data_IF_851800891367
#
_entry.id   IF_851800891367
#
_cell.length_a   1.000
_cell.length_b   1.000
_cell.length_c   1.000
_cell.angle_alpha   90.00
_cell.angle_beta   90.00
_cell.angle_gamma   90.00
#
_symmetry.space_group_name_H-M   'P 1'
#
loop_
_entity.id
_entity.type
_entity.pdbx_description
1 polymer ?
#
# COMPACT_ATOMS: atom_id res chain seq x y z
N UNK A 1 -44.13 15.34 -12.25
CA UNK A 1 -43.27 15.64 -11.96
C UNK A 1 -42.46 16.02 -10.74
N UNK A 2 -43.04 17.10 -10.24
CA UNK A 2 -42.46 17.95 -9.09
C UNK A 2 -42.31 17.13 -8.03
N UNK A 3 -43.39 16.04 -6.76
CA UNK A 3 -43.32 15.17 -6.07
C UNK A 3 -42.56 14.34 -6.04
N UNK A 4 -42.43 13.67 -7.77
CA UNK A 4 -41.22 12.81 -7.71
C UNK A 4 -39.72 13.23 -7.80
N UNK A 5 -39.68 14.24 -8.55
CA UNK A 5 -38.24 15.55 -7.80
C UNK A 5 -37.43 15.38 -6.99
N UNK A 6 -38.67 15.75 -5.87
CA UNK A 6 -38.11 16.27 -4.20
C UNK A 6 -38.10 14.55 -3.37
N UNK A 7 -38.98 13.68 -3.86
CA UNK A 7 -38.87 12.57 -3.06
C UNK A 7 -36.78 12.18 -3.87
N UNK A 8 -36.95 12.33 -5.19
CA UNK A 8 -35.45 11.87 -5.26
C UNK A 8 -34.29 12.55 -4.73
N UNK A 9 -34.60 14.15 -4.92
CA UNK A 9 -33.78 15.09 -3.98
C UNK A 9 -33.66 14.61 -2.35
N UNK A 10 -34.62 14.39 -1.84
CA UNK A 10 -34.74 13.66 -0.32
C UNK A 10 -33.56 12.66 -0.16
N UNK A 11 -34.01 11.42 -1.10
CA UNK A 11 -33.48 10.28 -0.87
C UNK A 11 -31.59 10.57 -1.06
N UNK A 12 -31.38 11.12 -2.36
CA UNK A 12 -29.91 11.46 -2.41
C UNK A 12 -29.54 12.08 -0.88
N UNK A 13 -30.01 13.52 -0.63
CA UNK A 13 -29.97 13.59 0.74
C UNK A 13 -29.66 12.95 2.11
N UNK A 14 -30.61 11.89 1.94
CA UNK A 14 -30.23 11.14 2.79
C UNK A 14 -29.17 10.10 2.77
N UNK A 15 -29.03 9.84 1.41
CA UNK A 15 -28.03 8.58 1.53
C UNK A 15 -26.61 9.68 1.47
N UNK A 16 -26.84 10.81 1.37
CA UNK A 16 -25.09 11.92 1.81
C UNK A 16 -24.91 11.99 2.81
N UNK A 17 -26.28 12.01 3.94
CA UNK A 17 -26.09 12.32 5.21
C UNK A 17 -24.92 10.60 6.01
N UNK A 18 -26.06 9.92 5.37
CA UNK A 18 -25.86 8.26 5.90
C UNK A 18 -24.04 8.19 5.47
N UNK A 19 -23.72 8.39 4.30
CA UNK A 19 -22.27 7.73 4.10
C UNK A 19 -21.19 9.07 4.67
N UNK A 20 -21.93 10.03 5.25
CA UNK A 20 -20.93 11.32 6.06
C UNK A 20 -20.60 11.23 7.51
N UNK A 21 -21.87 10.01 7.76
CA UNK A 21 -21.60 9.63 9.33
C UNK A 21 -21.29 8.17 9.38
N UNK A 22 -20.93 7.34 8.18
CA UNK A 22 -20.74 5.98 8.23
C UNK A 22 -19.43 5.81 7.38
N UNK A 23 -19.36 7.23 6.91
CA UNK A 23 -17.30 6.89 5.99
C UNK A 23 -16.51 6.05 6.86
N UNK A 24 -16.15 6.19 8.28
CA UNK A 24 -15.04 5.90 8.84
C UNK A 24 -15.14 4.31 8.68
N UNK A 25 -16.37 4.03 9.25
CA UNK A 25 -16.46 2.49 9.10
C UNK A 25 -16.47 1.83 8.12
N UNK A 26 -17.10 2.21 6.90
CA UNK A 26 -17.25 1.56 5.51
C UNK A 26 -16.04 1.52 4.93
N UNK A 27 -14.93 2.76 5.20
CA UNK A 27 -13.35 2.09 4.95
C UNK A 27 -12.80 1.19 5.69
N UNK A 28 -13.17 1.22 7.27
CA UNK A 28 -12.23 0.33 8.34
C UNK A 28 -12.81 -0.61 7.54
N UNK A 29 -14.35 -1.01 7.27
CA UNK A 29 -14.77 -2.46 7.09
C UNK A 29 -14.16 -3.36 5.49
N UNK A 30 -14.10 -2.23 4.49
CA UNK A 30 -13.60 -2.13 3.05
C UNK A 30 -12.39 -2.97 3.15
N UNK A 31 -11.78 -2.17 4.38
CA UNK A 31 -10.00 -2.27 4.50
C UNK A 31 -9.58 -3.38 5.13
N UNK A 32 -10.82 -3.92 6.13
CA UNK A 32 -10.17 -5.27 6.62
C UNK A 32 -10.92 -6.62 5.86
N UNK A 33 -12.13 -6.55 5.33
CA UNK A 33 -12.32 -7.58 4.12
C UNK A 33 -11.01 -7.57 2.97
N UNK A 34 -10.26 -6.47 2.52
CA UNK A 34 -9.66 -7.15 1.81
C UNK A 34 -8.26 -7.23 1.95
N UNK A 35 -7.97 -6.75 3.53
CA UNK A 35 -6.37 -7.12 4.27
C UNK A 35 -6.43 -8.64 4.93
N UNK A 36 -7.72 -9.21 4.95
CA UNK A 36 -8.09 -10.34 5.96
C UNK A 36 -7.43 -9.92 7.46
N UNK A 37 -7.67 -8.30 8.43
CA UNK A 37 -7.02 -8.39 8.95
C UNK A 37 -8.15 -7.29 9.42
N UNK A 38 -8.10 -6.91 11.29
CA UNK A 38 -8.84 -5.91 11.37
C UNK A 38 -7.74 -4.77 11.46
N UNK A 39 -8.60 -3.82 10.71
CA UNK A 39 -8.45 -2.52 10.54
C UNK A 39 -9.20 -1.22 11.34
N UNK A 40 -8.09 -0.16 11.76
CA UNK A 40 -9.10 0.85 12.58
C UNK A 40 -8.77 2.11 11.12
N UNK A 41 -9.49 3.07 11.85
CA UNK A 41 -9.64 3.82 10.88
C UNK A 41 -10.46 5.26 11.79
N UNK A 42 -9.30 6.55 11.90
CA UNK A 42 -9.67 7.03 13.06
C UNK A 42 -10.93 8.41 11.93
N UNK A 43 -10.28 9.32 11.54
CA UNK A 43 -11.09 10.07 11.02
C UNK A 43 -10.89 10.29 9.02
N UNK A 44 -11.85 10.30 8.55
CA UNK A 44 -12.30 10.55 6.94
C UNK A 44 -12.52 11.49 6.65
N UNK A 45 -11.48 12.52 5.73
CA UNK A 45 -11.94 13.88 5.43
C UNK A 45 -12.38 14.05 4.00
N UNK A 46 -13.34 13.49 3.43
CA UNK A 46 -13.06 13.73 1.80
C UNK A 46 -13.05 15.15 1.72
N UNK A 47 -12.79 15.38 0.51
CA UNK A 47 -12.55 16.81 -0.42
C UNK A 47 -13.11 16.52 -1.95
N UNK A 48 -13.17 17.65 -2.62
CA UNK A 48 -13.87 17.45 -3.69
C UNK A 48 -12.29 17.50 -4.92
N UNK A 49 -11.01 17.48 -3.84
CA UNK A 49 -9.54 16.99 -4.96
C UNK A 49 -8.78 16.00 -4.18
N UNK A 50 -9.40 15.26 -3.44
CA UNK A 50 -8.66 14.63 -2.56
C UNK A 50 -9.72 13.99 -0.95
N UNK A 51 -8.53 13.47 -0.34
CA UNK A 51 -9.47 12.56 0.34
C UNK A 51 -8.32 12.96 1.88
N UNK A 52 -8.16 13.16 3.10
CA UNK A 52 -7.31 12.93 4.13
C UNK A 52 -8.05 12.08 5.09
N UNK A 53 -6.82 10.92 5.71
CA UNK A 53 -7.24 9.94 6.58
C UNK A 53 -6.41 10.19 7.78
N UNK A 54 -7.17 10.61 9.02
CA UNK A 54 -6.61 10.50 10.43
C UNK A 54 -6.79 9.12 10.67
N UNK A 55 -5.22 8.79 11.21
CA UNK A 55 -4.79 7.66 11.73
C UNK A 55 -5.41 6.40 11.39
N UNK A 56 -4.83 5.34 11.05
CA UNK A 56 -4.84 4.10 9.94
C UNK A 56 -3.74 2.72 10.88
N UNK A 57 -4.90 2.35 11.44
CA UNK A 57 -4.03 0.98 12.21
C UNK A 57 -4.08 -0.53 11.72
N UNK A 58 -3.36 -1.48 11.14
CA UNK A 58 -3.45 -2.29 10.76
C UNK A 58 -3.09 -3.40 11.97
N UNK A 59 -4.26 -4.21 12.47
CA UNK A 59 -3.50 -5.03 13.62
C UNK A 59 -2.83 -5.69 13.37
N UNK A 60 -1.62 -6.71 14.16
CA UNK A 60 -0.85 -7.30 14.27
C UNK A 60 -1.56 -9.16 14.32
N UNK A 61 -1.99 -10.05 13.54
CA UNK A 61 -2.65 -11.50 13.53
C UNK A 61 -1.85 -11.54 14.87
N UNK A 62 -0.65 -11.93 15.19
CA UNK A 62 -0.55 -11.69 16.67
C UNK A 62 0.11 -11.25 17.29
N UNK A 63 -0.67 -9.86 17.93
CA UNK A 63 -0.98 -8.99 18.95
C UNK A 63 -0.12 -9.40 20.23
N UNK A 64 0.73 -8.22 20.42
CA UNK A 64 1.28 -8.31 21.86
C UNK A 64 0.85 -7.11 22.30
N UNK A 65 0.95 -6.83 23.93
CA UNK A 65 0.67 -5.39 24.50
C UNK A 65 1.38 -4.81 24.43
N UNK A 66 2.98 -4.91 23.80
CA UNK A 66 4.12 -3.80 23.19
C UNK A 66 3.49 -3.76 21.82
N UNK A 67 3.71 -4.25 21.44
CA UNK A 67 2.94 -4.46 19.75
C UNK A 67 1.66 -4.68 19.01
N UNK A 68 0.62 -3.75 19.66
CA UNK A 68 -0.56 -4.13 19.02
C UNK A 68 -1.15 -4.05 17.10
N UNK A 69 -0.13 -3.05 17.13
CA UNK A 69 -0.57 -3.23 15.73
C UNK A 69 0.95 -3.39 14.79
N UNK A 70 0.48 -3.89 13.41
CA UNK A 70 1.62 -4.26 12.28
C UNK A 70 2.05 -2.77 11.95
N UNK A 71 1.23 -1.87 11.43
CA UNK A 71 1.22 -0.47 10.64
C UNK A 71 0.37 0.59 11.27
N UNK A 72 1.04 1.48 11.40
CA UNK A 72 0.32 2.47 12.40
C UNK A 72 0.71 3.74 11.20
N UNK A 73 -0.36 4.41 10.84
CA UNK A 73 -0.17 5.58 9.91
C UNK A 73 -0.69 7.13 10.25
N UNK A 74 0.37 7.76 10.70
CA UNK A 74 -0.43 9.32 11.33
C UNK A 74 -1.45 9.93 10.53
N UNK A 75 -1.37 10.21 9.25
CA UNK A 75 -2.08 10.64 8.64
C UNK A 75 -1.62 10.11 7.07
N UNK A 76 -3.06 9.73 6.09
CA UNK A 76 -2.63 9.68 4.77
C UNK A 76 -3.13 10.70 4.17
N UNK A 77 -2.87 11.34 2.82
CA UNK A 77 -3.33 12.38 1.99
C UNK A 77 -3.43 11.54 0.35
N UNK A 78 -4.59 11.76 0.17
CA UNK A 78 -5.08 11.10 -1.37
C UNK A 78 -5.46 12.38 -2.41
N UNK A 79 -4.32 12.45 -3.33
CA UNK A 79 -5.00 13.49 -4.47
C UNK A 79 -5.44 13.35 -5.43
N UNK A 80 -6.77 13.38 -5.84
CA UNK A 80 -7.49 13.24 -7.10
C UNK A 80 -8.55 14.13 -7.49
N UNK A 81 -9.03 13.98 -8.52
CA UNK A 81 -10.18 15.39 -8.79
C UNK A 81 -11.20 14.21 -9.70
N UNK A 82 -12.28 14.69 -8.92
CA UNK A 82 -13.65 13.73 -8.52
C UNK A 82 -13.92 14.07 -10.32
N UNK A 83 -14.11 15.19 -10.81
CA UNK A 83 -14.56 15.72 -12.04
C UNK A 83 -13.54 14.03 -13.01
N UNK A 84 -12.32 15.01 -13.27
CA UNK A 84 -11.54 13.40 -13.84
C UNK A 84 -12.18 12.12 -13.95
N UNK A 85 -12.31 11.88 -12.52
CA UNK A 85 -12.67 10.50 -11.83
C UNK A 85 -14.41 9.71 -12.79
N UNK A 86 -15.32 11.02 -13.14
CA UNK A 86 -16.69 10.47 -13.61
C UNK A 86 -15.98 10.54 -14.71
N UNK A 87 -15.30 11.22 -15.45
CA UNK A 87 -14.87 11.49 -17.14
C UNK A 87 -14.13 10.46 -17.36
N UNK A 88 -13.37 10.09 -16.80
CA UNK A 88 -12.14 8.85 -17.25
C UNK A 88 -12.66 6.96 -17.06
N UNK A 89 -13.49 6.92 -16.49
CA UNK A 89 -13.76 5.65 -16.00
C UNK A 89 -12.94 5.15 -15.18
N UNK A 90 -12.57 5.54 -14.83
CA UNK A 90 -10.84 5.10 -14.19
C UNK A 90 -10.63 5.95 -12.58
N UNK A 91 -10.08 5.64 -11.61
CA UNK A 91 -9.44 5.87 -10.97
C UNK A 91 -8.15 6.83 -10.55
N UNK A 92 -8.21 7.52 -10.97
CA UNK A 92 -7.23 8.37 -11.06
C UNK A 92 -6.62 9.15 -9.51
N UNK A 93 -5.38 8.90 -9.11
CA UNK A 93 -5.08 9.56 -7.44
C UNK A 93 -3.46 10.19 -8.62
N UNK A 94 -3.48 11.33 -8.27
CA UNK A 94 -1.91 11.77 -8.60
C UNK A 94 -0.78 11.97 -7.42
N UNK A 95 -1.19 12.25 -6.01
CA UNK A 95 -0.30 11.65 -4.85
C UNK A 95 -1.02 10.72 -4.21
N UNK A 96 -0.51 9.98 -3.56
CA UNK A 96 -0.73 9.56 -2.14
C UNK A 96 0.66 9.01 -1.17
N UNK A 97 0.04 10.15 -0.63
CA UNK A 97 1.10 10.98 0.66
C UNK A 97 0.57 10.09 1.60
N UNK A 98 1.48 9.59 2.32
CA UNK A 98 1.24 8.57 3.38
C UNK A 98 2.78 9.36 4.61
N UNK A 99 2.49 9.58 5.72
CA UNK A 99 3.15 10.67 7.13
C UNK A 99 3.22 9.92 7.68
N UNK A 100 4.38 9.83 8.54
CA UNK A 100 4.33 8.86 9.86
C UNK A 100 4.16 7.75 9.37
N UNK A 101 4.40 7.07 8.77
CA UNK A 101 4.35 5.38 8.98
C UNK A 101 4.85 4.38 9.92
N UNK A 102 4.28 4.06 10.76
CA UNK A 102 5.32 2.92 11.99
C UNK A 102 5.11 1.61 11.52
N UNK A 103 6.15 0.71 10.84
CA UNK A 103 6.10 -0.76 10.74
C UNK A 103 6.69 -0.78 11.73
N UNK A 104 6.07 -2.24 12.16
CA UNK A 104 6.01 -3.14 13.23
C UNK A 104 6.38 -4.67 12.65
N UNK A 105 7.92 -5.17 12.97
CA UNK A 105 8.43 -6.30 12.26
C UNK A 105 8.64 -7.39 13.55
N UNK A 106 8.18 -8.31 13.76
CA UNK A 106 8.20 -9.58 14.76
C UNK A 106 8.43 -10.65 13.93
N UNK A 107 9.33 -11.64 14.59
CA UNK A 107 9.54 -12.95 14.31
C UNK A 107 8.13 -13.54 14.79
N UNK A 108 8.05 -14.61 13.15
CA UNK A 108 6.94 -15.46 13.75
C UNK A 108 7.25 -16.59 14.07
N UNK A 109 8.59 -17.19 13.90
CA UNK A 109 8.96 -18.57 14.58
C UNK A 109 10.59 -18.31 14.54
N UNK A 110 11.00 -18.79 16.19
CA UNK A 110 12.74 -18.50 16.09
C UNK A 110 13.18 -19.32 15.11
N UNK A 111 12.74 -20.66 14.10
CA UNK A 111 13.99 -20.95 13.34
C UNK A 111 13.62 -20.73 11.92
N UNK A 112 12.87 -19.47 11.73
CA UNK A 112 12.49 -19.60 10.27
C UNK A 112 12.76 -17.58 10.20
N UNK A 113 13.62 -17.07 9.00
CA UNK A 113 13.48 -15.48 8.47
C UNK A 113 11.75 -15.05 8.48
N UNK A 114 10.62 -15.85 8.69
CA UNK A 114 9.49 -15.34 8.99
C UNK A 114 9.41 -14.11 9.94
N UNK A 115 8.55 -13.25 9.43
CA UNK A 115 7.93 -12.13 10.39
C UNK A 115 6.40 -12.33 10.40
N UNK A 116 5.70 -11.57 11.00
CA UNK A 116 4.40 -11.52 11.34
C UNK A 116 3.70 -10.66 9.72
N UNK A 117 4.65 -10.42 9.40
CA UNK A 117 3.98 -9.55 8.13
C UNK A 117 3.86 -11.24 7.09
N UNK A 118 3.79 -12.37 6.89
CA UNK A 118 4.38 -13.28 6.40
C UNK A 118 2.86 -14.01 6.44
N UNK A 119 2.15 -13.10 7.68
CA UNK A 119 0.68 -13.89 7.95
C UNK A 119 0.14 -13.58 7.40
N UNK A 120 -0.34 -12.01 6.87
CA UNK A 120 -1.11 -11.07 6.09
C UNK A 120 -0.56 -11.71 5.08
N UNK A 121 0.42 -11.83 4.17
CA UNK A 121 0.45 -12.62 2.76
C UNK A 121 0.39 -13.62 2.41
N UNK A 122 -0.05 -14.77 3.39
CA UNK A 122 -0.63 -15.62 2.76
C UNK A 122 -2.12 -15.38 2.32
N UNK A 123 -2.79 -14.32 2.67
CA UNK A 123 -4.29 -14.09 2.33
C UNK A 123 -4.44 -13.26 0.81
N UNK A 124 -2.74 -13.04 0.45
CA UNK A 124 -2.96 -12.91 -0.99
C UNK A 124 -2.37 -13.22 -1.74
N UNK A 125 -1.59 -14.29 -1.40
CA UNK A 125 -1.12 -15.52 -2.83
C UNK A 125 -2.41 -16.06 -3.28
N UNK A 126 -2.32 -16.44 -4.59
CA UNK A 126 -3.01 -16.95 -5.49
C UNK A 126 -3.34 -18.67 -4.76
N UNK A 127 -2.76 -19.40 -4.21
CA UNK A 127 -2.82 -20.20 -3.88
C UNK A 127 -3.99 -20.85 -3.15
N UNK A 128 -4.60 -19.56 -2.11
CA UNK A 128 -5.58 -19.77 -1.46
C UNK A 128 -7.43 -19.48 -2.36
N UNK A 129 -7.12 -19.32 -3.63
CA UNK A 129 -8.00 -19.71 -4.68
C UNK A 129 -8.46 -20.61 -4.82
N UNK A 130 -7.49 -21.81 -5.29
CA UNK A 130 -8.33 -23.25 -5.78
C UNK A 130 -8.64 -23.74 -4.12
N UNK A 131 -8.16 -23.61 -3.12
CA UNK A 131 -8.57 -24.72 -1.79
C UNK A 131 -10.06 -24.35 -1.53
N UNK A 132 -10.62 -22.77 -1.82
CA UNK A 132 -11.64 -23.08 -1.03
C UNK A 132 -13.20 -22.58 -2.04
N UNK A 133 -13.04 -23.76 -2.41
CA UNK A 133 -14.49 -24.31 -3.14
C UNK A 133 -15.49 -24.66 -1.85
N UNK A 134 -16.32 -24.66 -1.98
CA UNK A 134 -16.51 -24.09 -0.21
C UNK A 134 -16.50 -23.77 0.62
N UNK A 135 -17.29 -22.24 0.86
CA UNK A 135 -17.75 -21.11 1.62
C UNK A 135 -18.19 -20.24 0.82
N UNK A 136 -19.38 -19.91 0.72
CA UNK A 136 -20.34 -18.80 0.32
C UNK A 136 -20.02 -17.76 1.20
N UNK A 137 -19.24 -17.48 1.68
CA UNK A 137 -18.62 -15.72 2.11
C UNK A 137 -18.73 -14.66 1.10
N UNK A 138 -20.25 -14.33 0.44
CA UNK A 138 -20.55 -13.46 -0.77
C UNK A 138 -19.72 -12.13 0.04
N UNK A 139 -18.49 -11.74 -0.22
CA UNK A 139 -17.82 -10.51 -0.22
C UNK A 139 -18.37 -10.14 -1.51
N UNK A 140 -19.51 -8.99 -0.80
CA UNK A 140 -20.26 -8.19 -2.31
C UNK A 140 -19.05 -7.26 -2.55
N UNK A 141 -18.83 -8.17 -3.92
CA UNK A 141 -17.67 -7.70 -4.88
C UNK A 141 -18.50 -6.10 -5.30
N UNK A 142 -18.38 -5.37 -4.54
CA UNK A 142 -18.89 -3.98 -5.25
C UNK A 142 -18.32 -3.74 -6.61
N UNK A 143 -19.44 -3.24 -7.75
CA UNK A 143 -18.85 -3.24 -9.36
C UNK A 143 -17.69 -1.47 -9.29
N UNK A 144 -17.40 -1.52 -7.97
CA UNK A 144 -16.06 -0.06 -7.51
C UNK A 144 -14.84 -1.07 -7.60
N UNK A 145 -14.74 -2.85 -6.75
CA UNK A 145 -13.83 -2.85 -7.12
C UNK A 145 -12.70 -3.42 -7.80
N UNK A 146 -13.86 -3.43 -9.39
CA UNK A 146 -13.27 -4.02 -10.66
C UNK A 146 -12.72 -2.36 -11.40
N UNK A 147 -12.60 -1.08 -10.88
CA UNK A 147 -12.72 -0.20 -11.54
C UNK A 147 -11.04 0.01 -11.47
N UNK A 148 -10.44 0.34 -12.80
CA UNK A 148 -9.35 0.45 -13.13
C UNK A 148 -8.59 1.77 -12.27
N UNK A 149 -7.41 1.36 -11.42
CA UNK A 149 -6.66 2.41 -10.98
C UNK A 149 -5.10 3.02 -11.29
N UNK A 150 -5.04 3.91 -11.59
CA UNK A 150 -3.80 4.89 -11.52
C UNK A 150 -3.45 5.44 -10.67
N UNK A 151 -2.05 5.17 -10.22
CA UNK A 151 -1.56 5.90 -8.65
C UNK A 151 -0.33 6.50 -9.06
N UNK A 152 0.17 7.44 -9.92
CA UNK A 152 0.60 8.57 -10.17
C UNK A 152 2.05 8.28 -9.58
N UNK A 153 2.21 8.69 -8.19
CA UNK A 153 3.11 8.73 -7.65
C UNK A 153 2.35 8.20 -5.85
N UNK A 154 3.20 7.24 -4.92
CA UNK A 154 3.04 7.08 -3.48
C UNK A 154 4.40 7.67 -2.81
N UNK A 155 4.31 8.49 -1.76
CA UNK A 155 5.23 8.76 -0.82
C UNK A 155 5.24 8.45 0.20
N UNK A 156 5.83 7.61 1.15
CA UNK A 156 5.73 7.69 2.30
C UNK A 156 6.90 8.66 2.87
N UNK A 157 6.58 9.17 4.30
CA UNK A 157 7.46 10.31 4.50
C UNK A 157 7.60 9.90 6.23
N UNK A 158 8.76 10.10 6.18
CA UNK A 158 8.99 10.30 8.05
C UNK A 158 8.74 8.37 8.12
N UNK A 159 8.74 7.89 7.85
CA UNK A 159 9.10 6.29 8.18
C UNK A 159 9.98 5.39 9.34
N UNK A 160 8.92 4.88 10.04
CA UNK A 160 9.72 4.47 11.46
C UNK A 160 9.58 2.71 11.07
N UNK A 161 10.80 2.42 11.37
CA UNK A 161 10.93 1.08 11.18
C UNK A 161 11.55 -0.07 13.25
N UNK A 162 10.39 -0.03 13.52
CA UNK A 162 10.85 -0.76 15.17
C UNK A 162 10.17 -2.30 14.88
N UNK A 163 10.74 -3.22 16.75
CA UNK A 163 10.16 -4.43 16.38
C UNK A 163 11.28 -5.26 17.10
N UNK A 164 11.19 -6.64 16.97
CA UNK A 164 12.35 -7.51 17.16
C UNK A 164 12.60 -8.41 16.39
N UNK A 165 13.82 -9.06 16.40
CA UNK A 165 14.55 -9.57 15.69
C UNK A 165 14.65 -11.38 15.87
N UNK A 166 15.04 -12.12 15.00
CA UNK A 166 14.35 -13.65 15.44
C UNK A 166 15.99 -13.88 16.67
N UNK A 167 16.44 -13.11 16.79
CA UNK A 167 17.31 -13.83 17.96
C UNK A 167 17.57 -13.01 19.44
N UNK A 168 16.33 -12.19 19.11
CA UNK A 168 15.19 -11.46 20.82
C UNK A 168 16.32 -10.16 20.58
N UNK A 169 16.89 -9.87 19.72
CA UNK A 169 17.36 -8.23 19.76
C UNK A 169 16.45 -7.37 19.26
N UNK A 170 15.93 -5.96 19.78
CA UNK A 170 15.56 -4.98 19.28
C UNK A 170 15.75 -4.37 18.40
N UNK A 171 14.89 -4.38 17.36
CA UNK A 171 15.71 -3.90 15.92
C UNK A 171 15.54 -2.19 16.08
N UNK A 172 17.04 -1.17 16.52
CA UNK A 172 17.37 -0.39 16.48
C UNK A 172 16.23 0.69 15.42
N UNK A 173 15.12 1.82 16.59
CA UNK A 173 14.86 2.69 15.90
C UNK A 173 15.08 3.04 14.69
N UNK A 174 14.72 3.02 13.30
CA UNK A 174 15.28 3.43 12.09
C UNK A 174 13.90 4.12 11.81
N UNK A 175 14.39 5.44 11.57
CA UNK A 175 13.93 7.01 10.45
C UNK A 175 14.24 6.57 9.04
N UNK A 176 13.38 6.12 8.20
CA UNK A 176 13.75 5.85 6.79
C UNK A 176 12.65 7.59 6.37
N UNK A 177 13.34 8.62 5.91
CA UNK A 177 12.79 9.69 5.83
C UNK A 177 11.93 9.46 4.92
N UNK A 178 12.75 9.17 3.52
CA UNK A 178 11.23 8.97 2.10
C UNK A 178 11.28 7.52 1.53
N UNK A 179 9.92 7.10 1.49
CA UNK A 179 10.02 5.88 0.20
C UNK A 179 9.02 6.31 -0.69
N UNK A 180 9.53 6.28 -2.39
CA UNK A 180 8.94 6.81 -3.02
C UNK A 180 8.77 5.61 -4.40
N UNK A 181 7.45 6.05 -4.49
CA UNK A 181 6.62 4.48 -5.86
C UNK A 181 6.32 5.59 -6.55
N UNK A 182 6.75 5.12 -8.06
CA UNK A 182 5.70 5.12 -9.20
C UNK A 182 5.08 4.36 -9.97
N UNK A 183 3.87 4.72 -10.71
CA UNK A 183 3.32 3.76 -11.28
C UNK A 183 4.72 3.39 -12.78
N UNK A 184 4.16 2.10 -13.06
CA UNK A 184 5.01 1.90 -14.49
C UNK A 184 4.13 1.73 -15.32
N UNK A 185 3.98 3.05 -15.73
CA UNK A 185 2.75 3.09 -17.08
C UNK A 185 3.58 2.41 -18.41
N UNK A 186 4.50 1.75 -18.32
CA UNK A 186 5.12 1.50 -19.56
C UNK A 186 4.16 0.12 -20.42
N UNK A 187 3.76 0.15 -21.02
CA UNK A 187 3.07 -0.89 -22.37
C UNK A 187 2.84 -2.42 -22.05
N UNK A 188 1.42 -2.03 -21.99
CA UNK A 188 0.85 -3.53 -21.95
C UNK A 188 0.26 -3.85 -20.95
N UNK A 189 0.40 -3.71 -19.70
CA UNK A 189 -0.33 -4.11 -18.59
C UNK A 189 -2.00 -3.39 -18.03
N UNK A 190 -2.82 -4.28 -18.21
CA UNK A 190 -4.26 -3.77 -17.26
C UNK A 190 -3.76 -3.02 -16.29
N UNK A 191 -4.46 -1.86 -16.12
CA UNK A 191 -4.21 -0.99 -14.58
C UNK A 191 -4.63 -2.15 -13.45
N UNK A 192 -4.39 -2.18 -12.07
CA UNK A 192 -5.03 -2.77 -11.41
C UNK A 192 -5.78 -2.18 -10.90
N UNK A 193 -6.76 -3.28 -9.99
CA UNK A 193 -7.99 -2.46 -8.98
C UNK A 193 -7.55 -1.98 -7.92
N UNK A 194 -8.39 -1.15 -7.32
CA UNK A 194 -7.94 -0.12 -6.01
C UNK A 194 -7.11 -1.29 -5.21
N UNK A 195 -7.61 -2.27 -4.84
CA UNK A 195 -7.38 -3.56 -4.18
C UNK A 195 -5.63 -3.85 -4.37
N UNK A 196 -5.46 -4.62 -5.74
CA UNK A 196 -4.14 -4.72 -6.07
C UNK A 196 -3.53 -3.56 -5.87
N UNK A 197 -3.34 -2.45 -6.11
CA UNK A 197 -3.04 -1.40 -5.94
C UNK A 197 -2.61 -1.29 -4.87
N UNK A 198 -3.01 -0.80 -3.73
CA UNK A 198 -2.66 -0.42 -1.77
C UNK A 198 -2.26 -1.73 -1.70
N UNK A 199 -2.41 -3.34 -1.88
CA UNK A 199 -1.69 -4.23 -1.43
C UNK A 199 -0.17 -4.39 -2.10
N UNK A 200 -0.12 -4.25 -3.81
CA UNK A 200 1.31 -3.97 -3.99
C UNK A 200 2.23 -2.51 -3.53
N UNK A 201 1.54 -1.23 -3.34
CA UNK A 201 1.74 -0.19 -2.59
C UNK A 201 2.97 -0.87 -1.05
N UNK A 202 1.57 -1.46 -0.05
CA UNK A 202 1.93 -1.97 0.69
C UNK A 202 2.73 -2.92 1.07
N UNK A 203 2.84 -3.77 -0.26
CA UNK A 203 3.90 -4.75 0.10
C UNK A 203 5.66 -4.50 -0.28
N UNK A 204 5.75 -3.44 -1.16
CA UNK A 204 6.61 -3.07 -1.82
C UNK A 204 7.25 -2.10 -0.02
N UNK A 205 5.99 -0.86 0.78
CA UNK A 205 6.74 -0.48 1.03
C UNK A 205 7.50 -1.31 2.71
N UNK A 206 7.09 -2.51 2.53
CA UNK A 206 7.18 -3.77 4.14
C UNK A 206 8.81 -4.31 3.51
N UNK A 207 8.62 -4.24 1.64
CA UNK A 207 9.68 -5.10 1.51
C UNK A 207 11.20 -4.23 1.56
N UNK A 208 11.22 -2.92 1.00
CA UNK A 208 12.20 -1.87 1.41
C UNK A 208 12.47 -1.62 2.83
N UNK A 209 11.05 -1.45 3.49
CA UNK A 209 11.85 -1.81 4.96
C UNK A 209 12.39 -2.09 5.47
N UNK A 210 12.20 -4.01 5.07
CA UNK A 210 12.97 -5.37 5.83
C UNK A 210 14.44 -5.21 5.24
N UNK A 211 14.28 -4.58 3.83
CA UNK A 211 15.88 -4.15 3.43
C UNK A 211 16.74 -3.07 4.10
N UNK A 212 15.83 -1.94 4.50
CA UNK A 212 16.65 -1.04 5.79
C UNK A 212 16.86 -1.39 7.00
N UNK A 213 16.34 -2.49 7.58
CA UNK A 213 16.74 -3.30 8.94
C UNK A 213 17.46 -4.20 8.68
N UNK A 214 18.43 -4.59 7.44
CA UNK A 214 18.84 -6.12 6.90
C UNK A 214 18.57 -7.08 7.74
N UNK A 215 17.38 -7.49 7.68
CA UNK A 215 16.31 -8.67 7.79
C UNK A 215 16.37 -9.03 6.46
N UNK A 216 16.80 -10.52 6.07
CA UNK A 216 16.27 -11.68 5.32
C UNK A 216 14.76 -11.56 5.20
N UNK A 217 13.91 -10.92 4.66
CA UNK A 217 12.34 -10.44 4.53
C UNK A 217 12.08 -11.59 3.69
N UNK A 218 10.33 -11.48 4.50
CA UNK A 218 9.63 -12.31 3.72
C UNK A 218 8.94 -11.85 2.22
N UNK A 219 9.91 -12.27 1.47
CA UNK A 219 10.00 -11.73 0.28
C UNK A 219 9.17 -12.73 -0.76
N UNK A 220 7.53 -12.61 -0.41
CA UNK A 220 7.03 -13.82 -1.27
C UNK A 220 6.80 -13.56 -2.85
N UNK A 221 7.54 -13.99 -3.53
CA UNK A 221 8.34 -13.91 -5.04
C UNK A 221 6.98 -13.51 -6.12
N UNK A 222 6.03 -14.14 -6.17
CA UNK A 222 4.32 -13.19 -6.64
C UNK A 222 4.24 -12.48 -6.33
N UNK A 223 3.85 -11.65 -5.25
CA UNK A 223 3.16 -10.50 -5.03
C UNK A 223 4.89 -9.50 -4.86
N UNK A 224 5.84 -9.73 -5.02
CA UNK A 224 6.85 -8.66 -4.94
C UNK A 224 7.00 -8.76 -6.88
N UNK A 225 7.31 -9.58 -7.81
CA UNK A 225 7.20 -9.58 -8.88
C UNK A 225 5.72 -8.70 -9.51
N UNK A 226 4.46 -8.75 -8.56
CA UNK A 226 3.19 -8.37 -9.07
C UNK A 226 3.26 -6.65 -8.63
N UNK A 227 4.12 -6.71 -7.29
CA UNK A 227 4.42 -5.33 -7.20
C UNK A 227 4.86 -4.27 -7.96
N UNK A 228 6.27 -5.13 -8.40
CA UNK A 228 7.12 -4.44 -9.26
C UNK A 228 6.47 -4.25 -10.89
N UNK A 229 5.64 -4.85 -11.04
CA UNK A 229 4.93 -4.85 -12.22
C UNK A 229 3.98 -3.51 -12.19
N UNK A 230 3.32 -3.34 -11.32
CA UNK A 230 2.46 -1.98 -11.51
C UNK A 230 3.42 -0.17 -10.76
N UNK A 231 4.46 -0.74 -10.05
CA UNK A 231 5.04 0.01 -9.71
C UNK A 231 6.65 0.23 -9.53
N UNK A 232 7.64 1.10 -9.69
CA UNK A 232 9.40 0.89 -9.33
C UNK A 232 8.83 1.89 -8.28
N UNK A 233 10.33 1.56 -7.31
CA UNK A 233 10.74 2.47 -6.38
C UNK A 233 11.69 3.26 -6.97
N UNK A 234 11.69 4.44 -6.47
CA UNK A 234 12.87 5.39 -6.50
C UNK A 234 14.10 4.95 -6.16
N UNK A 235 14.76 4.45 -4.96
CA UNK A 235 14.86 3.77 -4.41
C UNK A 235 16.18 2.94 -5.59
N UNK A 236 17.46 3.45 -5.65
CA UNK A 236 18.25 2.85 -6.48
C UNK A 236 18.61 1.25 -6.56
N UNK A 237 18.76 1.05 -5.45
CA UNK A 237 19.42 -0.49 -4.99
C UNK A 237 17.97 -1.53 -5.43
N UNK A 238 17.14 -1.27 -5.71
CA UNK A 238 16.26 -2.40 -6.46
C UNK A 238 16.40 -2.08 -7.56
N UNK A 239 16.44 -1.20 -8.88
CA UNK A 239 16.05 -1.36 -9.64
C UNK A 239 17.27 -2.31 -10.75
N UNK A 240 18.11 -2.53 -9.35
CA UNK A 240 19.52 -3.64 -10.62
C UNK A 240 19.03 -4.92 -10.63
N UNK A 241 17.72 -5.35 -9.98
CA UNK A 241 17.50 -6.71 -10.16
C UNK A 241 16.52 -7.00 -11.74
N UNK A 242 16.23 -6.15 -12.60
CA UNK A 242 15.77 -6.26 -13.95
C UNK A 242 16.58 -5.78 -14.78
N UNK A 243 17.81 -5.98 -14.88
CA UNK A 243 17.88 -6.00 -16.32
C UNK A 243 17.93 -7.52 -16.87
N UNK A 244 17.18 -8.32 -18.18
CA UNK A 244 17.80 -9.06 -18.82
C UNK A 244 18.72 -8.86 -19.83
N UNK A 245 19.61 -9.73 -19.33
CA UNK A 245 20.81 -9.82 -20.29
C UNK A 245 20.29 -9.72 -21.52
N UNK A 246 20.87 -8.97 -22.51
CA UNK A 246 21.11 -8.34 -23.32
C UNK A 246 21.63 -7.17 -24.39
N UNK A 247 22.99 -7.58 -24.64
CA UNK A 247 23.51 -6.64 -25.56
C UNK A 247 24.48 -5.30 -25.29
N UNK A 248 25.46 -5.26 -24.61
CA UNK A 248 26.44 -4.56 -24.97
C UNK A 248 26.10 -3.29 -25.00
N UNK A 249 26.74 -2.28 -23.95
CA UNK A 249 27.12 -0.55 -24.01
C UNK A 249 26.50 -0.06 -24.33
N UNK A 250 26.56 1.69 -23.71
CA UNK A 250 27.27 1.94 -22.78
C UNK A 250 26.85 2.07 -21.21
N UNK A 251 27.63 1.56 -19.90
CA UNK A 251 27.10 1.61 -18.98
C UNK A 251 27.87 3.16 -18.00
N UNK A 252 28.86 3.25 -19.09
CA UNK A 252 30.09 4.34 -18.52
C UNK A 252 29.69 5.51 -18.21
N UNK A 253 28.62 6.26 -18.35
CA UNK A 253 28.19 7.37 -18.77
C UNK A 253 27.19 7.75 -17.15
N UNK A 254 26.62 6.71 -17.04
CA UNK A 254 25.85 6.50 -15.31
C UNK A 254 26.87 6.58 -13.94
N UNK A 255 28.02 5.42 -14.08
CA UNK A 255 28.53 5.30 -13.20
C UNK A 255 29.31 6.53 -13.31
N UNK A 256 29.70 7.05 -13.73
CA UNK A 256 30.62 8.66 -13.84
C UNK A 256 29.59 9.10 -13.16
N UNK A 257 28.35 9.54 -13.25
CA UNK A 257 27.32 10.88 -12.76
C UNK A 257 27.26 10.32 -11.21
N UNK A 258 26.59 8.82 -11.20
CA UNK A 258 26.77 8.13 -9.32
C UNK A 258 28.09 8.56 -8.50
N UNK A 259 29.05 8.45 -9.35
CA UNK A 259 30.36 8.84 -8.69
C UNK A 259 30.52 10.00 -8.44
N UNK A 260 30.43 11.00 -9.29
CA UNK A 260 30.66 12.88 -9.53
C UNK A 260 29.20 13.23 -8.22
N UNK A 261 28.42 12.86 -8.01
CA UNK A 261 27.41 12.88 -7.11
C UNK A 261 27.51 12.29 -5.59
N UNK A 262 28.41 11.11 -5.69
CA UNK A 262 29.08 10.65 -4.40
C UNK A 262 29.89 11.16 -4.08
N UNK A 263 30.75 11.69 -4.64
CA UNK A 263 32.11 12.94 -4.49
C UNK A 263 31.58 14.28 -3.75
N UNK A 264 30.68 14.76 -4.54
CA UNK A 264 29.81 16.07 -4.00
C UNK A 264 29.41 16.28 -2.96
N UNK A 265 28.41 14.98 -2.31
CA UNK A 265 27.86 14.80 -1.02
C UNK A 265 28.81 14.93 0.20
N UNK A 266 29.70 14.25 -0.09
CA UNK A 266 30.48 13.13 0.80
C UNK A 266 32.40 13.81 1.68
N UNK A 267 32.28 14.98 0.50
CA UNK A 267 33.37 15.81 1.12
C UNK A 267 32.92 16.92 2.27
#
# INVERSE_FOLDING_TARGET
MFKLLKNLFLLAFCIIAYFWVRKESIVEHWLSAKLHTQVTVGRVSPRTSGMKIRYLCIHNPMPSERFPYAMEIEYINLRFSLISMFLSKKIEISDFLVHGANFTILPYDNQSSKTNWSLLWKNFTPQNQETLGLSSFQSSSSRLDDVPVLIKRCLFVNTRIHGIKSNNKEIPYLAVPSLEYHSNISKQNSLPNLATALTSILYLAVEESLYHVNIPGDIVKALSKQSHTYFSSAYPILIENEEPETTITPKKSRDEIVGFVRELFFH
#
